data_IF_485806778112
#
_entry.id   IF_485806778112
#
_cell.length_a   1.000
_cell.length_b   1.000
_cell.length_c   1.000
_cell.angle_alpha   90.00
_cell.angle_beta   90.00
_cell.angle_gamma   90.00
#
_symmetry.space_group_name_H-M   'P 1'
#
loop_
_entity.id
_entity.type
_entity.pdbx_description
1 polymer ?
#
# COMPACT_ATOMS: atom_id res chain seq x y z
N UNK A 1 -2.54 9.20 -87.87
CA UNK A 1 -3.36 9.45 -86.72
C UNK A 1 -3.95 8.33 -85.88
N UNK A 2 -3.80 8.56 -84.14
CA UNK A 2 -3.91 8.26 -83.01
C UNK A 2 -5.79 7.82 -83.21
N UNK A 3 -6.17 7.08 -83.34
CA UNK A 3 -7.53 6.87 -83.37
C UNK A 3 -7.97 6.90 -81.22
N UNK A 4 -8.31 8.07 -80.62
CA UNK A 4 -8.76 7.97 -79.32
C UNK A 4 -10.09 7.79 -79.43
N UNK A 5 -10.28 6.33 -78.55
CA UNK A 5 -11.60 5.68 -78.27
C UNK A 5 -12.03 6.57 -77.32
N UNK A 6 -13.39 6.58 -76.99
CA UNK A 6 -13.87 7.01 -76.12
C UNK A 6 -14.84 5.98 -74.95
N UNK A 7 -14.37 5.64 -73.90
CA UNK A 7 -15.45 4.51 -73.28
C UNK A 7 -16.51 5.12 -72.76
N UNK A 8 -17.48 4.51 -73.22
CA UNK A 8 -19.11 5.21 -72.69
C UNK A 8 -19.64 4.46 -71.92
N UNK A 9 -19.32 4.76 -70.68
CA UNK A 9 -19.66 3.92 -69.63
C UNK A 9 -21.37 4.17 -69.27
N UNK A 10 -22.28 3.41 -69.72
CA UNK A 10 -23.74 3.52 -69.56
C UNK A 10 -23.79 3.83 -67.87
N UNK A 11 -25.30 3.90 -67.56
CA UNK A 11 -25.63 3.85 -66.46
C UNK A 11 -25.91 2.70 -65.60
N UNK A 12 -26.06 1.46 -66.69
CA UNK A 12 -26.43 0.02 -66.55
C UNK A 12 -25.02 -0.43 -66.07
N UNK A 13 -24.31 -0.30 -66.81
CA UNK A 13 -22.55 -0.64 -66.60
C UNK A 13 -22.18 -0.30 -64.91
N UNK A 14 -22.43 1.18 -64.35
CA UNK A 14 -22.28 1.99 -63.44
C UNK A 14 -22.39 1.44 -62.11
N UNK A 15 -23.81 0.88 -62.47
CA UNK A 15 -24.64 0.18 -61.51
C UNK A 15 -23.91 -0.80 -61.23
N UNK A 16 -23.82 -2.00 -62.09
CA UNK A 16 -23.08 -3.14 -62.11
C UNK A 16 -21.83 -2.96 -61.05
N UNK A 17 -21.07 -2.03 -62.06
CA UNK A 17 -19.54 -2.03 -61.12
C UNK A 17 -19.51 -1.88 -59.83
N UNK A 18 -20.63 -1.04 -59.33
CA UNK A 18 -20.75 -0.20 -58.07
C UNK A 18 -20.98 -1.85 -57.30
N UNK A 19 -22.17 -2.16 -57.67
CA UNK A 19 -22.63 -3.33 -57.15
C UNK A 19 -21.62 -4.48 -57.06
N UNK A 20 -20.74 -4.77 -57.81
CA UNK A 20 -19.18 -5.80 -58.18
C UNK A 20 -18.58 -5.33 -56.70
N UNK A 21 -18.15 -3.64 -56.85
CA UNK A 21 -17.15 -3.47 -55.94
C UNK A 21 -18.25 -3.78 -54.26
N UNK A 22 -18.80 -3.66 -54.26
CA UNK A 22 -19.63 -3.57 -52.96
C UNK A 22 -19.57 -5.28 -52.30
N UNK A 23 -19.85 -6.07 -53.65
CA UNK A 23 -19.78 -7.66 -52.87
C UNK A 23 -18.07 -8.03 -52.42
N UNK A 24 -17.56 -7.48 -53.80
CA UNK A 24 -16.09 -7.48 -52.95
C UNK A 24 -15.86 -7.20 -52.15
N UNK A 25 -16.10 -6.22 -51.46
CA UNK A 25 -15.60 -5.32 -49.97
C UNK A 25 -16.63 -6.18 -49.26
N UNK A 26 -17.66 -6.30 -49.48
CA UNK A 26 -18.36 -7.30 -48.37
C UNK A 26 -17.69 -8.64 -48.06
N UNK A 27 -16.96 -9.35 -48.79
CA UNK A 27 -15.96 -10.53 -49.22
C UNK A 27 -15.46 -10.36 -48.03
N UNK A 28 -14.43 -9.42 -48.44
CA UNK A 28 -12.81 -8.62 -47.80
C UNK A 28 -13.44 -8.47 -46.01
N UNK A 29 -14.87 -7.80 -45.95
CA UNK A 29 -15.42 -7.42 -44.71
C UNK A 29 -15.29 -8.52 -43.43
N UNK A 30 -15.88 -10.19 -44.65
CA UNK A 30 -16.11 -11.00 -44.18
C UNK A 30 -14.88 -11.96 -43.17
N UNK A 31 -14.04 -11.73 -44.27
CA UNK A 31 -12.89 -12.04 -43.93
C UNK A 31 -12.10 -11.78 -42.81
N UNK A 32 -12.41 -10.67 -42.44
CA UNK A 32 -11.44 -10.27 -41.26
C UNK A 32 -12.26 -10.92 -39.92
N UNK A 33 -11.35 -12.38 -39.82
CA UNK A 33 -11.59 -13.20 -38.64
C UNK A 33 -10.81 -12.28 -37.71
N UNK A 34 -11.06 -11.68 -36.30
CA UNK A 34 -10.57 -11.27 -35.49
C UNK A 34 -9.66 -12.13 -34.92
N UNK A 35 -8.44 -12.49 -34.87
CA UNK A 35 -7.72 -13.57 -34.79
C UNK A 35 -7.71 -13.34 -33.44
N UNK A 36 -8.50 -13.03 -32.29
CA UNK A 36 -8.32 -13.05 -31.18
C UNK A 36 -7.32 -14.40 -30.73
N UNK A 37 -6.28 -14.20 -30.60
CA UNK A 37 -5.12 -15.23 -29.90
C UNK A 37 -5.39 -14.77 -28.80
N UNK A 38 -6.19 -15.11 -27.71
CA UNK A 38 -6.11 -14.65 -26.44
C UNK A 38 -5.44 -16.27 -25.56
N UNK A 39 -4.38 -15.83 -25.06
CA UNK A 39 -3.83 -16.72 -23.96
C UNK A 39 -4.79 -17.39 -23.79
N UNK A 40 -4.41 -19.04 -23.79
CA UNK A 40 -4.80 -20.12 -22.89
C UNK A 40 -4.75 -20.37 -21.54
N UNK A 41 -3.90 -19.69 -21.61
CA UNK A 41 -3.35 -19.56 -19.79
C UNK A 41 -4.43 -19.45 -18.65
N UNK A 42 -5.10 -19.61 -17.78
CA UNK A 42 -6.24 -19.45 -17.03
C UNK A 42 -5.38 -18.55 -15.96
N UNK A 43 -5.74 -17.34 -15.59
CA UNK A 43 -4.77 -16.34 -14.75
C UNK A 43 -5.71 -16.19 -13.26
N UNK A 44 -5.14 -17.21 -12.46
CA UNK A 44 -5.83 -16.36 -10.45
C UNK A 44 -5.98 -15.11 -10.50
N UNK A 45 -6.22 -14.65 -9.94
CA UNK A 45 -6.55 -13.52 -9.25
C UNK A 45 -7.10 -12.88 -8.06
N UNK A 46 -6.54 -12.80 -6.82
CA UNK A 46 -7.18 -12.50 -5.26
C UNK A 46 -7.68 -11.08 -5.64
N UNK A 47 -8.53 -10.78 -5.33
CA UNK A 47 -9.11 -9.18 -5.34
C UNK A 47 -8.90 -8.99 -3.52
N UNK A 48 -8.76 -8.55 -2.90
CA UNK A 48 -8.52 -8.26 -1.19
C UNK A 48 -9.02 -6.57 -1.31
N UNK A 49 -10.32 -6.55 -0.51
CA UNK A 49 -11.49 -5.23 -0.09
C UNK A 49 -11.36 -5.03 1.34
N UNK A 50 -10.11 -4.40 1.39
CA UNK A 50 -9.46 -3.74 2.98
C UNK A 50 -10.08 -4.16 3.99
N UNK A 51 -10.14 -4.28 4.98
CA UNK A 51 -11.05 -4.19 6.26
C UNK A 51 -12.39 -5.24 6.23
N UNK A 52 -13.71 -4.96 6.91
CA UNK A 52 -14.93 -4.72 6.66
C UNK A 52 -15.89 -5.38 8.14
N UNK A 53 -16.69 -5.28 8.35
CA UNK A 53 -17.76 -5.77 9.60
C UNK A 53 -17.13 -4.28 10.94
N UNK A 54 -16.91 -5.16 11.52
CA UNK A 54 -16.29 -4.63 12.81
C UNK A 54 -15.32 -3.72 12.42
N UNK A 55 -14.31 -4.16 11.93
CA UNK A 55 -12.64 -3.18 11.53
C UNK A 55 -13.96 -1.79 9.86
N UNK A 56 -13.43 -1.23 10.17
CA UNK A 56 -13.94 -0.04 9.68
C UNK A 56 -12.80 0.94 8.64
N UNK A 57 -11.57 0.68 9.34
CA UNK A 57 -10.15 1.13 8.37
C UNK A 57 -10.75 2.49 8.61
N UNK A 58 -9.95 3.77 8.08
CA UNK A 58 -10.17 4.94 8.83
C UNK A 58 -11.66 5.02 8.38
N UNK A 59 -11.88 6.36 8.63
CA UNK A 59 -13.14 7.40 8.94
C UNK A 59 -12.75 8.77 8.91
N UNK A 60 -14.29 9.40 8.00
CA UNK A 60 -14.48 11.12 7.98
C UNK A 60 -15.58 11.24 7.43
N UNK A 61 -16.41 12.10 8.03
CA UNK A 61 -17.35 12.60 7.83
C UNK A 61 -18.88 11.40 7.64
N UNK A 62 -18.59 10.04 8.23
CA UNK A 62 -19.53 9.25 8.31
C UNK A 62 -19.39 7.90 7.50
N UNK A 63 -17.98 8.83 6.33
CA UNK A 63 -17.50 7.39 5.60
C UNK A 63 -16.75 6.96 5.96
N UNK A 64 -16.86 5.59 5.55
CA UNK A 64 -15.63 4.02 6.39
C UNK A 64 -15.19 3.72 4.79
N UNK A 65 -13.42 3.46 5.20
CA UNK A 65 -12.60 2.67 4.05
C UNK A 65 -13.38 1.07 3.73
N UNK A 66 -13.75 0.98 4.49
CA UNK A 66 -14.43 -0.53 4.08
C UNK A 66 -15.06 -0.45 3.07
N UNK A 67 -16.08 0.50 3.06
CA UNK A 67 -17.21 0.79 1.84
C UNK A 67 -16.52 1.07 0.92
N UNK A 68 -15.86 2.13 0.59
CA UNK A 68 -15.12 2.03 -0.57
C UNK A 68 -14.19 1.51 -1.31
N UNK A 69 -13.44 0.32 -0.40
CA UNK A 69 -12.96 -0.95 -0.94
C UNK A 69 -13.38 -1.54 -0.91
N UNK A 70 -14.71 -2.11 -0.63
CA UNK A 70 -15.54 -3.18 -0.99
C UNK A 70 -16.24 -2.35 -2.55
N UNK A 71 -16.43 -1.42 -2.49
CA UNK A 71 -16.89 -1.04 -3.68
C UNK A 71 -16.27 -0.62 -5.22
N UNK A 72 -14.77 -0.40 -4.96
CA UNK A 72 -13.73 -0.26 -5.82
C UNK A 72 -13.38 -2.21 -6.01
N UNK A 73 -13.25 -2.92 -5.24
CA UNK A 73 -12.93 -4.30 -5.28
C UNK A 73 -13.95 -5.05 -6.16
N UNK A 74 -15.19 -4.55 -5.63
CA UNK A 74 -16.66 -5.17 -6.93
C UNK A 74 -16.36 -4.99 -8.06
N UNK A 75 -16.19 -3.65 -8.03
CA UNK A 75 -16.08 -2.91 -9.76
C UNK A 75 -15.08 -3.46 -10.35
N UNK A 76 -13.77 -3.65 -9.80
CA UNK A 76 -12.52 -4.68 -10.22
C UNK A 76 -13.18 -5.47 -10.83
N UNK A 77 -13.32 -6.66 -9.60
CA UNK A 77 -13.45 -8.25 -9.71
C UNK A 77 -14.62 -8.26 -11.48
N UNK A 78 -15.69 -7.16 -11.27
CA UNK A 78 -16.77 -7.01 -12.63
C UNK A 78 -15.45 -6.99 -14.07
N UNK A 79 -15.34 -6.21 -13.53
CA UNK A 79 -14.24 -5.71 -15.12
C UNK A 79 -13.17 -6.70 -15.38
N UNK A 80 -12.38 -7.48 -14.22
CA UNK A 80 -11.54 -8.43 -14.60
C UNK A 80 -11.74 -9.72 -14.64
N UNK A 81 -13.08 -10.27 -14.49
CA UNK A 81 -14.06 -11.37 -14.55
C UNK A 81 -15.05 -11.42 -16.50
N UNK A 82 -13.52 -11.84 -17.55
CA UNK A 82 -14.00 -11.37 -18.31
C UNK A 82 -12.78 -12.42 -19.22
N UNK A 83 -12.85 -13.35 -20.30
CA UNK A 83 -11.82 -14.31 -20.80
C UNK A 83 -11.25 -15.25 -19.93
N UNK A 84 -10.32 -15.92 -19.88
CA UNK A 84 -9.24 -16.87 -18.82
C UNK A 84 -8.78 -16.49 -17.94
N UNK A 85 -9.86 -14.82 -16.91
CA UNK A 85 -9.37 -14.78 -15.73
C UNK A 85 -10.14 -15.68 -14.69
N UNK A 86 -10.14 -15.79 -13.78
CA UNK A 86 -10.67 -16.17 -12.51
C UNK A 86 -10.16 -15.26 -11.15
N UNK A 87 -11.65 -14.37 -11.17
CA UNK A 87 -11.30 -13.63 -10.13
C UNK A 87 -11.61 -13.88 -8.84
N UNK A 88 -11.35 -14.30 -7.56
CA UNK A 88 -11.63 -14.44 -6.23
C UNK A 88 -11.89 -13.10 -5.21
N UNK A 89 -12.45 -13.03 -4.49
CA UNK A 89 -12.42 -11.95 -3.80
C UNK A 89 -12.20 -12.48 -2.37
N UNK A 90 -11.41 -11.66 -1.40
CA UNK A 90 -11.99 -12.07 0.34
C UNK A 90 -12.92 -12.13 0.79
N UNK A 91 -13.36 -11.02 0.46
CA UNK A 91 -15.09 -10.71 0.98
C UNK A 91 -15.53 -9.81 -0.51
N UNK A 92 -17.02 -10.37 -0.34
CA UNK A 92 -17.96 -9.81 -0.96
C UNK A 92 -19.14 -9.25 -0.83
N UNK A 93 -19.39 -8.88 0.71
CA UNK A 93 -19.83 -8.23 1.76
C UNK A 93 -19.52 -7.75 2.63
N UNK A 94 -20.18 -6.42 3.52
CA UNK A 94 -19.43 -5.67 4.36
C UNK A 94 -19.35 -7.14 5.93
N UNK A 95 -18.21 -7.63 5.92
CA UNK A 95 -17.44 -8.77 6.21
C UNK A 95 -16.27 -9.04 7.08
N UNK A 96 -16.42 -9.75 8.01
CA UNK A 96 -14.79 -10.34 8.61
C UNK A 96 -14.93 -11.52 8.56
N UNK A 97 -13.92 -12.22 8.33
CA UNK A 97 -13.79 -14.10 8.96
C UNK A 97 -13.85 -14.05 10.44
N UNK A 98 -15.03 -14.62 10.93
CA UNK A 98 -15.35 -14.44 11.93
C UNK A 98 -15.72 -13.64 12.76
N UNK A 99 -15.45 -12.81 12.05
CA UNK A 99 -15.58 -11.28 12.74
C UNK A 99 -14.95 -10.90 13.64
N UNK A 100 -13.63 -11.14 13.59
CA UNK A 100 -12.21 -10.74 14.15
C UNK A 100 -11.27 -10.25 13.42
N UNK A 101 -10.74 -9.49 13.00
CA UNK A 101 -9.63 -8.67 12.41
C UNK A 101 -8.46 -9.56 12.68
N UNK A 102 -7.83 -9.33 13.74
CA UNK A 102 -6.66 -10.81 13.72
C UNK A 102 -6.81 -11.99 13.09
N UNK A 103 -7.65 -12.56 13.10
CA UNK A 103 -8.25 -13.96 12.05
C UNK A 103 -8.36 -13.87 10.75
N UNK A 104 -8.93 -12.25 10.59
CA UNK A 104 -9.37 -11.85 9.16
C UNK A 104 -8.10 -11.78 7.99
N UNK A 105 -7.06 -10.56 8.79
CA UNK A 105 -5.78 -10.72 8.03
C UNK A 105 -5.17 -11.69 7.71
N UNK A 106 -5.02 -12.79 8.45
CA UNK A 106 -4.90 -13.99 8.04
C UNK A 106 -5.15 -14.73 7.09
N UNK A 107 -6.41 -14.96 7.11
CA UNK A 107 -6.95 -15.48 6.53
C UNK A 107 -7.53 -15.17 4.94
N UNK A 108 -6.89 -14.04 4.76
CA UNK A 108 -6.56 -13.16 3.73
C UNK A 108 -5.53 -14.22 2.80
N UNK A 109 -4.98 -13.40 3.23
CA UNK A 109 -3.51 -14.26 2.91
C UNK A 109 -2.99 -15.93 2.58
N UNK A 110 -3.91 -16.86 3.59
CA UNK A 110 -4.14 -18.13 3.70
C UNK A 110 -4.89 -18.34 2.33
N UNK A 111 -5.94 -17.29 1.76
CA UNK A 111 -7.28 -17.80 1.00
C UNK A 111 -6.14 -17.41 -0.16
N UNK A 112 -5.22 -16.39 -0.41
CA UNK A 112 -4.20 -16.11 -1.69
C UNK A 112 -3.31 -17.25 -1.94
N UNK A 113 -2.92 -18.16 -0.75
CA UNK A 113 -1.74 -19.12 -1.02
C UNK A 113 -2.49 -20.51 -1.03
N UNK A 114 -3.85 -20.63 -1.27
CA UNK A 114 -4.30 -21.86 -1.31
C UNK A 114 -4.98 -21.78 -2.62
N UNK A 115 -5.40 -20.92 -3.13
CA UNK A 115 -5.74 -20.61 -4.25
C UNK A 115 -4.44 -20.89 -5.59
N UNK A 116 -3.61 -21.20 -5.88
CA UNK A 116 -2.50 -21.09 -6.83
C UNK A 116 -2.69 -19.60 -7.22
N UNK A 117 -2.91 -18.82 -6.79
CA UNK A 117 -3.21 -17.43 -7.11
C UNK A 117 -1.88 -17.24 -7.85
N UNK A 118 -1.83 -16.28 -9.07
CA UNK A 118 -1.32 -15.44 -9.88
C UNK A 118 -0.92 -13.99 -9.84
N UNK A 119 -1.96 -13.45 -8.77
CA UNK A 119 -2.06 -12.22 -8.29
C UNK A 119 -2.49 -11.47 -7.18
N UNK A 120 -2.23 -11.16 -6.58
CA UNK A 120 -2.87 -10.62 -5.36
C UNK A 120 -3.03 -9.17 -4.93
N UNK A 121 -4.07 -8.28 -5.30
CA UNK A 121 -4.24 -7.14 -5.30
C UNK A 121 -5.19 -7.02 -3.64
N UNK A 122 -4.33 -6.23 -3.22
CA UNK A 122 -5.15 -5.46 -1.94
C UNK A 122 -5.36 -3.86 -1.87
N UNK A 123 -6.99 -3.62 -1.88
CA UNK A 123 -7.17 -2.31 -2.10
C UNK A 123 -7.77 -1.54 -0.53
N UNK A 124 -7.04 -0.76 -0.12
CA UNK A 124 -7.16 0.17 0.36
C UNK A 124 -7.35 1.89 0.18
N UNK A 125 -7.60 2.89 1.34
CA UNK A 125 -8.03 4.05 1.59
C UNK A 125 -7.05 4.42 2.76
N UNK A 126 -6.27 5.48 2.23
CA UNK A 126 -5.34 6.09 3.02
C UNK A 126 -5.57 7.35 4.02
N UNK A 127 -5.00 7.94 4.58
CA UNK A 127 -5.36 8.36 5.98
C UNK A 127 -3.76 9.02 6.63
N UNK A 128 -4.29 10.51 6.66
CA UNK A 128 -2.77 11.50 7.56
C UNK A 128 -3.56 12.43 8.65
N UNK A 129 -2.59 12.71 8.97
CA UNK A 129 -3.10 13.76 9.96
C UNK A 129 -2.94 15.09 9.26
N UNK A 130 -2.10 15.54 8.54
CA UNK A 130 -2.63 16.67 7.44
C UNK A 130 -3.25 16.40 6.51
N UNK A 131 -4.52 17.31 6.15
CA UNK A 131 -5.31 17.59 4.89
C UNK A 131 -4.59 17.43 3.86
N UNK A 132 -3.32 18.06 3.50
CA UNK A 132 -2.83 18.54 2.25
C UNK A 132 -2.23 16.83 1.33
N UNK A 133 -2.12 15.73 1.82
CA UNK A 133 -1.55 14.66 2.18
C UNK A 133 -2.73 14.42 0.95
N UNK A 134 -2.66 13.56 -0.32
CA UNK A 134 -3.26 13.43 -1.51
C UNK A 134 -2.77 12.44 -2.57
N UNK A 135 -3.52 11.39 -3.34
CA UNK A 135 -3.32 10.96 -4.60
C UNK A 135 -2.83 9.63 -4.03
N UNK A 136 -3.11 8.59 -5.18
CA UNK A 136 -3.21 6.91 -4.64
C UNK A 136 -1.50 6.27 -5.15
N UNK A 137 -1.49 5.49 -4.22
CA UNK A 137 -0.19 5.11 -3.79
C UNK A 137 -0.21 3.22 -4.23
N UNK A 138 0.59 2.96 -4.71
CA UNK A 138 0.47 1.86 -4.78
C UNK A 138 2.09 1.23 -3.97
N UNK A 139 2.34 0.04 -3.16
CA UNK A 139 2.78 -0.47 -2.64
C UNK A 139 3.17 -2.09 -3.08
N UNK A 140 4.33 -2.80 -2.86
CA UNK A 140 4.75 -4.03 -3.16
C UNK A 140 5.56 -4.96 -2.27
N UNK A 141 5.47 -5.77 -2.16
CA UNK A 141 6.07 -6.84 -1.21
C UNK A 141 7.72 -6.45 -1.60
N UNK A 142 8.45 -6.25 -0.66
CA UNK A 142 10.08 -5.84 -0.60
C UNK A 142 10.69 -6.86 -1.03
N UNK A 143 11.40 -6.75 -1.77
CA UNK A 143 12.80 -7.12 -2.00
C UNK A 143 11.86 -8.29 -3.46
N UNK A 144 10.51 -8.19 -3.83
CA UNK A 144 10.04 -8.82 -4.99
C UNK A 144 9.76 -7.86 -6.29
N UNK A 145 10.81 -8.00 -7.59
CA UNK A 145 10.90 -8.10 -8.52
C UNK A 145 9.75 -7.79 -9.61
N UNK A 146 8.99 -8.81 -9.31
CA UNK A 146 7.72 -8.95 -10.32
C UNK A 146 6.89 -7.94 -9.33
N UNK A 147 6.09 -8.23 -7.93
CA UNK A 147 5.38 -7.05 -7.16
C UNK A 147 5.57 -6.03 -7.56
N UNK A 148 7.04 -5.60 -7.68
CA UNK A 148 7.11 -4.12 -7.96
C UNK A 148 6.97 -3.58 -9.28
N UNK A 149 7.32 -4.75 -10.13
CA UNK A 149 6.77 -3.86 -12.14
C UNK A 149 5.62 -3.95 -11.87
N UNK A 150 4.66 -5.15 -11.22
CA UNK A 150 3.18 -5.01 -11.41
C UNK A 150 2.61 -3.68 -10.36
N UNK A 151 3.07 -3.50 -9.52
CA UNK A 151 2.84 -1.57 -8.75
C UNK A 151 3.25 -0.95 -9.61
N UNK A 152 4.30 -0.57 -10.44
CA UNK A 152 4.71 -0.04 -11.31
C UNK A 152 3.74 0.70 -12.25
N UNK A 153 2.98 -0.58 -13.23
CA UNK A 153 1.95 -0.22 -14.05
C UNK A 153 0.64 0.35 -13.49
N UNK A 154 0.55 0.00 -12.00
CA UNK A 154 -0.85 0.05 -11.18
C UNK A 154 -0.83 1.72 -10.93
N UNK A 155 0.11 1.96 -10.81
CA UNK A 155 0.87 3.28 -10.04
C UNK A 155 0.50 4.26 -11.33
N UNK A 156 1.10 3.78 -12.57
CA UNK A 156 1.52 4.79 -14.17
C UNK A 156 -0.47 4.47 -14.17
N UNK A 157 -1.33 3.86 -14.01
CA UNK A 157 -2.36 4.15 -14.71
C UNK A 157 -3.87 5.17 -13.22
N UNK A 158 -3.08 4.96 -12.35
CA UNK A 158 -3.51 6.33 -11.23
C UNK A 158 -2.86 7.32 -11.49
N UNK A 159 -1.99 7.61 -11.79
CA UNK A 159 -1.70 8.86 -12.04
C UNK A 159 -2.56 9.46 -13.00
N UNK A 160 -2.91 8.42 -15.05
CA UNK A 160 -3.61 8.89 -15.97
C UNK A 160 -4.62 9.47 -15.27
N UNK A 161 -5.68 9.00 -14.28
CA UNK A 161 -7.25 9.61 -13.97
C UNK A 161 -6.74 10.58 -12.92
N UNK A 162 -5.31 10.64 -11.91
CA UNK A 162 -5.29 11.74 -11.04
C UNK A 162 -4.08 12.34 -11.87
N UNK A 163 -3.86 13.46 -12.46
CA UNK A 163 -2.10 13.94 -13.09
C UNK A 163 -1.63 14.63 -12.07
N UNK A 164 -2.42 15.27 -10.98
CA UNK A 164 -1.60 15.82 -10.25
C UNK A 164 -0.96 15.16 -9.02
N UNK A 165 -1.42 13.67 -9.32
CA UNK A 165 -0.68 12.69 -8.27
C UNK A 165 0.42 12.47 -8.75
N UNK A 166 1.59 12.96 -7.63
CA UNK A 166 3.07 13.06 -7.73
C UNK A 166 3.82 10.89 -7.05
N UNK A 167 2.58 10.47 -6.10
CA UNK A 167 3.26 9.35 -5.43
C UNK A 167 3.69 8.41 -6.56
N UNK A 168 5.05 8.14 -6.31
CA UNK A 168 5.83 6.65 -6.01
C UNK A 168 5.09 5.62 -5.81
N UNK A 169 5.67 4.42 -6.45
CA UNK A 169 5.49 3.14 -5.69
C UNK A 169 6.78 2.74 -4.58
N UNK A 170 6.37 2.39 -3.70
CA UNK A 170 6.90 2.31 -2.25
C UNK A 170 6.67 0.72 -2.06
N UNK A 171 8.15 -0.67 -1.31
CA UNK A 171 8.58 -1.22 -0.71
C UNK A 171 7.29 -1.11 0.44
N UNK A 172 6.73 -2.22 1.25
CA UNK A 172 5.59 -2.23 2.05
C UNK A 172 5.58 -3.22 2.76
N UNK A 173 5.92 -3.90 3.85
CA UNK A 173 6.23 -5.00 5.05
C UNK A 173 4.70 -5.41 5.60
N UNK A 174 3.84 -4.69 4.77
CA UNK A 174 2.43 -5.28 4.76
C UNK A 174 2.15 -7.00 5.41
N UNK A 175 1.20 -7.24 6.33
CA UNK A 175 0.57 -8.34 6.68
C UNK A 175 0.61 -9.27 5.43
N UNK A 176 -0.53 -8.56 4.49
CA UNK A 176 -1.14 -9.49 3.37
C UNK A 176 0.01 -9.67 1.95
N UNK A 177 0.91 -8.64 2.21
CA UNK A 177 1.93 -8.74 1.34
C UNK A 177 3.16 -9.51 1.25
N UNK A 178 3.51 -9.95 2.39
CA UNK A 178 4.42 -11.05 2.82
C UNK A 178 4.50 -11.76 3.49
N UNK A 179 3.04 -12.32 3.47
CA UNK A 179 2.37 -13.66 3.86
C UNK A 179 2.21 -14.08 2.54
N UNK A 180 1.49 -13.73 1.58
CA UNK A 180 1.52 -14.05 0.10
C UNK A 180 2.58 -14.45 -0.71
N UNK A 181 2.58 -15.98 -1.77
CA UNK A 181 3.26 -16.15 -2.31
C UNK A 181 3.89 -15.81 -3.67
N UNK A 182 2.34 -14.91 -4.02
CA UNK A 182 2.55 -15.07 -5.55
C UNK A 182 3.17 -13.28 -5.80
N UNK A 183 3.45 -12.28 -6.88
CA UNK A 183 2.88 -11.12 -7.15
C UNK A 183 1.86 -10.60 -6.41
N UNK A 184 2.46 -9.37 -5.00
CA UNK A 184 1.30 -8.87 -4.33
C UNK A 184 1.44 -7.51 -4.08
N UNK A 185 0.56 -6.46 -4.14
CA UNK A 185 0.48 -5.48 -4.15
C UNK A 185 -0.50 -4.69 -3.18
N UNK A 186 -0.74 -3.42 -2.50
CA UNK A 186 -1.73 -2.50 -1.55
C UNK A 186 -1.63 -1.76 -2.44
N UNK A 187 -2.82 -1.27 -2.58
CA UNK A 187 -3.05 -0.12 -3.36
C UNK A 187 -3.96 0.91 -2.39
N UNK A 188 -3.34 1.81 -2.03
CA UNK A 188 -4.22 2.94 -1.24
C UNK A 188 -4.46 3.61 -2.90
N UNK A 189 -5.84 3.72 -2.84
CA UNK A 189 -6.56 4.63 -3.90
C UNK A 189 -6.46 5.74 -3.69
N UNK A 190 -6.20 6.60 -2.43
CA UNK A 190 -6.68 7.76 -2.38
C UNK A 190 -6.25 8.37 -0.76
N UNK A 191 -6.61 9.49 -0.39
CA UNK A 191 -6.88 9.65 1.03
C UNK A 191 -7.87 10.31 1.87
N UNK A 192 -8.63 9.62 2.54
CA UNK A 192 -9.74 10.24 3.40
C UNK A 192 -9.80 11.50 3.99
N UNK A 193 -8.58 11.35 4.05
CA UNK A 193 -8.15 12.84 5.14
C UNK A 193 -8.12 14.50 4.47
N UNK A 194 -8.01 13.99 2.86
CA UNK A 194 -7.85 14.99 1.80
C UNK A 194 -9.00 15.79 1.50
N UNK A 195 -9.92 16.66 1.29
CA UNK A 195 -10.71 17.34 0.95
C UNK A 195 -11.00 16.90 -0.40
N UNK A 196 -10.43 16.86 -1.11
CA UNK A 196 -10.21 16.41 -3.00
C UNK A 196 -10.54 15.26 -2.96
N UNK A 197 -9.89 14.32 -2.93
CA UNK A 197 -9.66 12.60 -2.44
C UNK A 197 -11.14 12.46 -1.66
N UNK A 198 -11.06 12.99 -0.52
CA UNK A 198 -12.76 12.46 0.07
C UNK A 198 -13.87 12.30 -1.15
N UNK A 199 -13.64 13.72 -1.81
CA UNK A 199 -15.25 13.87 -2.93
C UNK A 199 -14.94 12.89 -3.51
N UNK A 200 -13.62 12.98 -4.28
CA UNK A 200 -13.37 11.76 -5.49
C UNK A 200 -14.18 10.33 -4.73
N UNK A 201 -13.16 9.58 -3.36
CA UNK A 201 -13.67 8.91 -3.10
C UNK A 201 -14.86 8.16 -2.84
N UNK A 202 -15.76 9.26 -2.15
CA UNK A 202 -17.05 9.26 -2.15
C UNK A 202 -18.19 9.11 -3.59
N UNK A 203 -17.56 9.32 -4.38
CA UNK A 203 -18.03 9.35 -5.64
C UNK A 203 -17.92 8.12 -6.34
N UNK A 204 -19.46 7.33 -6.32
CA UNK A 204 -19.45 5.98 -7.24
C UNK A 204 -19.00 6.21 -8.80
N UNK A 205 -19.00 6.98 -9.16
CA UNK A 205 -18.54 7.15 -10.79
C UNK A 205 -16.97 6.86 -10.86
N UNK A 206 -16.25 7.88 -9.82
CA UNK A 206 -14.84 7.69 -10.05
C UNK A 206 -14.53 6.62 -9.14
N UNK A 207 -14.98 6.00 -8.33
CA UNK A 207 -14.94 4.65 -7.79
C UNK A 207 -14.85 3.49 -9.42
N UNK A 208 -15.48 3.78 -9.90
CA UNK A 208 -15.68 2.65 -11.07
C UNK A 208 -14.18 3.01 -12.11
N UNK A 209 -14.11 4.52 -11.97
CA UNK A 209 -12.99 4.85 -12.86
C UNK A 209 -11.93 4.78 -12.15
N UNK A 210 -11.52 4.88 -11.05
CA UNK A 210 -10.23 4.02 -9.90
C UNK A 210 -10.35 2.12 -10.42
N UNK A 211 -11.46 2.09 -10.45
CA UNK A 211 -11.09 0.22 -10.51
C UNK A 211 -10.69 0.17 -12.33
N UNK A 212 -11.34 1.07 -12.87
CA UNK A 212 -10.98 0.66 -14.24
C UNK A 212 -9.31 0.69 -14.81
N UNK A 213 -8.95 2.05 -13.77
CA UNK A 213 -7.40 2.17 -13.70
C UNK A 213 -6.44 1.10 -13.34
N UNK A 214 -6.88 0.18 -12.04
CA UNK A 214 -6.33 -0.68 -11.90
C UNK A 214 -6.42 -1.83 -12.40
N UNK A 215 -7.55 -2.24 -13.26
CA UNK A 215 -7.43 -2.84 -14.22
C UNK A 215 -6.95 -3.30 -15.46
N UNK A 216 -6.52 -2.07 -16.03
CA UNK A 216 -5.75 -1.66 -17.26
C UNK A 216 -4.46 -1.48 -17.06
N UNK A 217 -3.90 -1.78 -15.45
CA UNK A 217 -2.74 -1.45 -15.07
C UNK A 217 -2.42 -3.27 -14.73
N UNK A 218 -3.60 -3.86 -14.20
CA UNK A 218 -2.92 -5.00 -14.52
C UNK A 218 -2.76 -6.11 -15.90
N UNK A 219 -3.77 -5.87 -16.69
CA UNK A 219 -3.99 -6.20 -17.89
C UNK A 219 -2.53 -5.62 -18.86
N UNK A 220 -2.11 -4.84 -18.39
CA UNK A 220 -0.33 -4.28 -18.67
C UNK A 220 0.47 -5.32 -18.69
N UNK A 221 0.89 -5.40 -17.09
CA UNK A 221 1.37 -5.92 -16.36
C UNK A 221 1.54 -7.58 -17.32
N UNK A 222 0.23 -8.39 -16.61
CA UNK A 222 -0.21 -9.28 -17.79
C UNK A 222 0.60 -9.45 -19.37
N UNK A 223 0.32 -8.35 -19.87
CA UNK A 223 0.84 -8.25 -21.46
C UNK A 223 2.22 -8.40 -21.54
N UNK A 224 2.97 -7.84 -20.70
CA UNK A 224 4.21 -7.64 -20.27
C UNK A 224 5.12 -8.73 -20.06
N UNK A 225 4.42 -10.29 -19.58
CA UNK A 225 4.93 -11.17 -19.55
C UNK A 225 4.94 -12.30 -20.39
N UNK A 226 3.97 -11.87 -21.72
CA UNK A 226 3.34 -12.78 -22.66
C UNK A 226 4.88 -13.46 -23.16
N UNK A 227 5.79 -13.90 -23.21
CA UNK A 227 6.83 -14.99 -24.23
C UNK A 227 8.30 -13.78 -24.13
N UNK A 228 9.73 -14.40 -23.52
CA UNK A 228 10.47 -15.69 -23.58
C UNK A 228 11.30 -14.90 -22.69
N UNK A 229 11.97 -16.32 -22.23
CA UNK A 229 12.83 -16.37 -20.92
C UNK A 229 14.19 -15.61 -21.67
N UNK A 230 15.54 -16.03 -20.78
CA UNK A 230 15.91 -14.32 -20.27
C UNK A 230 17.65 -14.27 -20.49
N UNK A 231 17.84 -12.95 -19.78
CA UNK A 231 19.32 -12.96 -20.19
C UNK A 231 19.86 -12.57 -18.65
N UNK A 232 21.09 -13.24 -17.96
CA UNK A 232 21.47 -13.13 -17.23
C UNK A 232 22.36 -11.64 -17.29
N UNK A 233 22.30 -11.13 -16.09
CA UNK A 233 23.32 -10.94 -15.07
C UNK A 233 23.29 -10.89 -14.06
N UNK A 234 23.23 -11.19 -13.27
CA UNK A 234 23.84 -10.34 -11.93
C UNK A 234 25.30 -10.52 -11.29
N UNK A 235 25.45 -9.56 -10.68
CA UNK A 235 26.70 -9.26 -9.88
C UNK A 235 26.42 -8.70 -8.39
N UNK A 236 27.45 -9.24 -7.56
CA UNK A 236 27.27 -8.96 -6.11
C UNK A 236 28.18 -8.42 -5.72
N UNK A 237 27.71 -6.71 -4.56
CA UNK A 237 28.30 -5.97 -3.97
C UNK A 237 28.58 -6.19 -2.89
N UNK A 238 29.85 -6.77 -2.01
CA UNK A 238 30.38 -6.70 -0.96
C UNK A 238 30.11 -5.74 0.23
N UNK A 239 30.30 -6.31 1.21
CA UNK A 239 29.90 -5.30 2.78
C UNK A 239 31.58 -5.29 2.91
N UNK A 240 32.27 -4.19 3.69
CA UNK A 240 33.43 -4.18 4.27
C UNK A 240 32.61 -3.31 5.67
N UNK A 241 32.58 -3.99 7.01
CA UNK A 241 32.71 -3.42 8.62
C UNK A 241 33.63 -2.72 8.75
N UNK A 242 33.82 -1.30 9.32
CA UNK A 242 34.78 -1.11 10.63
C UNK A 242 33.80 0.21 11.38
N UNK A 243 34.07 -0.38 12.20
CA UNK A 243 33.71 0.97 13.32
C UNK A 243 35.13 1.11 14.10
N UNK A 244 35.52 2.06 14.51
CA UNK A 244 36.64 2.20 15.76
C UNK A 244 35.50 2.54 17.05
N UNK A 245 36.12 1.43 18.59
CA UNK A 245 35.23 1.53 19.64
C UNK A 245 36.12 3.58 19.94
N UNK A 246 35.08 4.55 20.34
CA UNK A 246 35.13 5.36 20.98
C UNK A 246 34.52 5.81 22.67
N UNK A 247 34.84 6.44 23.32
CA UNK A 247 34.55 6.40 24.94
C UNK A 247 33.53 7.09 24.97
N UNK A 248 32.66 6.34 25.69
CA UNK A 248 31.12 7.22 26.03
C UNK A 248 31.19 8.96 26.64
N UNK A 249 30.87 9.66 26.42
CA UNK A 249 30.25 10.59 26.79
C UNK A 249 28.56 10.68 26.42
N UNK A 250 27.88 10.74 28.08
CA UNK A 250 26.74 10.92 27.99
C UNK A 250 26.18 12.50 27.49
N UNK A 251 25.73 11.86 26.11
CA UNK A 251 25.08 12.92 25.27
C UNK A 251 23.55 12.79 25.68
N UNK A 252 22.95 13.93 26.34
CA UNK A 252 21.79 13.55 26.63
C UNK A 252 20.66 14.44 26.03
N UNK A 253 20.95 14.52 23.92
CA UNK A 253 20.45 15.02 23.40
C UNK A 253 20.05 13.68 21.85
N UNK A 254 18.88 12.83 22.43
CA UNK A 254 18.14 12.19 22.06
C UNK A 254 16.64 12.46 20.60
N UNK A 255 17.03 12.11 19.49
CA UNK A 255 16.30 12.15 18.30
C UNK A 255 14.79 11.49 18.53
N UNK A 256 13.75 12.57 19.10
CA UNK A 256 12.51 11.73 18.62
C UNK A 256 11.70 11.97 17.30
N UNK A 257 11.06 11.04 16.37
CA UNK A 257 10.83 11.33 15.12
C UNK A 257 9.64 11.59 14.24
N UNK A 258 9.45 13.00 14.23
CA UNK A 258 8.37 13.15 13.80
C UNK A 258 7.71 13.40 12.98
N UNK A 259 6.65 13.05 12.41
CA UNK A 259 6.16 12.76 10.58
C UNK A 259 6.19 14.56 10.45
N UNK A 260 6.16 14.20 9.08
CA UNK A 260 6.50 15.79 8.16
C UNK A 260 5.72 15.36 6.60
N UNK A 261 4.64 16.38 6.29
CA UNK A 261 4.34 16.23 4.86
C UNK A 261 5.09 17.42 4.24
N UNK A 262 5.97 17.13 3.49
CA UNK A 262 7.21 17.84 2.66
C UNK A 262 6.93 17.69 1.11
N UNK A 263 6.99 18.81 0.37
CA UNK A 263 6.77 18.40 -1.18
C UNK A 263 6.75 17.00 -1.56
N UNK A 264 5.52 16.83 -2.14
CA UNK A 264 4.96 15.31 -2.62
C UNK A 264 5.31 13.84 -1.41
N UNK A 265 5.79 14.01 0.04
CA UNK A 265 5.93 12.68 0.40
C UNK A 265 5.82 13.33 2.08
N UNK A 266 5.22 11.58 2.92
CA UNK A 266 5.15 12.05 4.32
C UNK A 266 6.39 11.48 4.71
N UNK A 267 7.10 11.66 5.52
CA UNK A 267 8.37 11.04 5.92
C UNK A 267 8.60 11.09 7.17
N UNK A 268 9.52 10.95 8.28
CA UNK A 268 9.98 10.81 9.67
C UNK A 268 10.91 12.62 9.34
N UNK A 269 10.80 13.59 10.50
CA UNK A 269 11.89 14.30 10.71
C UNK A 269 12.39 14.65 11.73
N UNK A 270 14.02 13.81 12.30
CA UNK A 270 14.37 14.10 13.34
C UNK A 270 14.16 15.17 14.19
N UNK A 271 13.81 15.19 15.29
CA UNK A 271 14.13 16.67 16.39
C UNK A 271 14.63 16.62 17.31
N UNK A 272 15.70 16.45 17.66
CA UNK A 272 16.57 16.60 18.76
C UNK A 272 16.10 17.20 20.12
N UNK A 273 15.90 16.66 20.70
CA UNK A 273 15.85 16.69 22.75
C UNK A 273 16.26 16.81 23.46
N UNK A 274 16.84 17.42 23.98
CA UNK A 274 17.06 17.24 25.73
C UNK A 274 16.31 16.41 26.58
N UNK A 275 16.55 15.39 26.45
CA UNK A 275 15.67 14.52 28.17
C UNK A 275 16.75 14.24 29.06
N UNK A 276 15.87 15.52 30.39
CA UNK A 276 16.45 15.62 31.50
C UNK A 276 16.74 13.99 31.99
N UNK A 277 18.17 13.62 32.10
CA UNK A 277 18.22 12.45 32.97
C UNK A 277 18.63 12.88 34.92
N UNK A 278 17.07 13.61 34.66
CA UNK A 278 16.94 13.93 36.38
C UNK A 278 16.51 12.68 37.33
N UNK A 279 16.81 12.26 38.42
CA UNK A 279 17.10 10.89 39.45
C UNK A 279 15.60 10.06 38.77
N UNK A 280 16.51 9.11 38.15
CA UNK A 280 15.64 7.45 38.44
C UNK A 280 14.42 7.63 39.30
N UNK A 281 12.79 7.45 38.57
CA UNK A 281 12.16 7.51 39.41
C UNK A 281 11.41 5.83 39.90
N UNK A 282 11.41 5.40 40.78
CA UNK A 282 11.16 4.68 42.00
C UNK A 282 11.69 3.02 40.99
N UNK A 283 11.96 1.81 42.18
CA UNK A 283 11.58 0.68 42.30
C UNK A 283 12.10 -0.03 40.78
N UNK A 284 13.23 -0.67 40.90
CA UNK A 284 13.74 -1.70 40.20
C UNK A 284 13.80 -1.18 38.58
N UNK A 285 13.57 -0.04 37.93
CA UNK A 285 13.63 -0.13 36.72
C UNK A 285 15.43 0.86 36.48
N UNK A 286 15.66 0.25 34.93
CA UNK A 286 17.49 0.33 34.47
C UNK A 286 17.39 2.15 33.43
N UNK A 287 18.63 2.64 33.75
CA UNK A 287 18.40 3.74 33.24
C UNK A 287 17.91 4.07 31.50
N UNK A 288 17.98 2.92 30.63
CA UNK A 288 17.66 2.97 29.83
C UNK A 288 16.02 2.98 29.52
N UNK A 289 15.17 2.14 30.40
CA UNK A 289 14.07 2.13 30.48
C UNK A 289 13.40 3.59 30.85
N UNK A 290 14.03 4.22 31.65
CA UNK A 290 13.62 5.77 32.10
C UNK A 290 13.77 6.59 31.43
N UNK A 291 15.06 6.26 30.07
CA UNK A 291 14.89 7.62 29.27
C UNK A 291 14.25 7.00 27.70
N UNK A 292 14.19 5.39 27.92
CA UNK A 292 13.34 5.28 26.58
C UNK A 292 11.61 5.85 26.76
N UNK A 293 11.14 5.55 27.99
CA UNK A 293 9.68 5.80 28.69
C UNK A 293 9.74 7.41 28.67
N UNK A 294 10.63 8.11 28.99
CA UNK A 294 10.31 9.78 28.90
C UNK A 294 10.54 10.19 27.06
N UNK A 295 11.37 9.53 26.41
CA UNK A 295 11.32 9.46 25.14
C UNK A 295 9.99 9.16 23.91
N UNK A 296 9.34 7.96 24.73
CA UNK A 296 7.72 7.68 24.84
C UNK A 296 6.51 8.41 24.95
N UNK A 297 7.19 9.25 26.10
CA UNK A 297 5.82 9.84 26.76
C UNK A 297 5.95 11.43 25.53
N UNK A 298 6.95 11.78 25.52
CA UNK A 298 7.07 13.21 24.38
C UNK A 298 7.18 13.08 23.30
N UNK A 299 7.16 11.85 22.58
CA UNK A 299 6.53 11.52 20.99
C UNK A 299 5.06 11.59 21.03
N UNK A 300 4.58 10.48 22.57
CA UNK A 300 3.05 11.24 22.64
C UNK A 300 3.03 12.30 22.28
N UNK A 301 3.33 13.42 23.26
CA UNK A 301 2.85 14.92 23.36
C UNK A 301 2.89 15.35 22.42
N UNK A 302 3.32 14.73 21.11
CA UNK A 302 3.62 15.33 19.65
C UNK A 302 4.56 16.69 20.01
N UNK A 303 4.40 17.00 18.74
CA UNK A 303 5.70 17.98 17.92
C UNK A 303 5.71 19.90 18.41
N UNK A 304 6.57 20.52 18.41
CA UNK A 304 5.99 21.73 19.56
C UNK A 304 4.50 22.34 18.72
N UNK A 305 3.85 22.71 19.08
CA UNK A 305 3.07 24.15 18.50
C UNK A 305 3.54 24.79 17.73
N UNK A 306 2.69 24.82 16.54
CA UNK A 306 3.30 25.93 15.37
C UNK A 306 4.85 25.18 14.63
N UNK A 307 4.95 24.33 14.39
CA UNK A 307 6.18 23.34 13.61
C UNK A 307 5.12 22.57 12.43
N UNK A 308 6.16 22.67 11.24
CA UNK A 308 5.50 22.29 10.27
C UNK A 308 5.34 20.26 10.31
N UNK A 309 5.24 19.80 11.34
CA UNK A 309 5.47 18.44 12.05
C UNK A 309 3.99 18.10 12.56
N UNK A 310 3.79 16.71 12.67
CA UNK A 310 2.47 15.80 12.84
C UNK A 310 2.48 15.09 13.82
N UNK A 311 1.64 15.03 15.03
CA UNK A 311 1.90 13.43 15.89
C UNK A 311 1.89 12.19 14.76
N UNK A 312 2.79 11.54 15.57
CA UNK A 312 2.63 10.12 15.05
C UNK A 312 1.76 8.95 15.67
N UNK A 313 1.36 9.58 17.24
CA UNK A 313 0.60 8.42 17.86
C UNK A 313 -0.48 9.54 18.40
N UNK A 314 -1.46 8.78 17.92
CA UNK A 314 -2.61 9.34 18.33
C UNK A 314 -2.58 10.10 20.26
N UNK A 315 -3.24 11.84 20.24
CA UNK A 315 -2.84 12.59 21.70
C UNK A 315 -3.39 11.94 22.79
N UNK A 316 -3.92 11.08 22.72
CA UNK A 316 -5.18 10.14 23.78
C UNK A 316 -3.86 9.01 24.42
N UNK A 317 -3.32 8.38 23.32
CA UNK A 317 -2.36 7.08 23.71
C UNK A 317 -1.86 7.60 25.21
N UNK A 318 -1.88 6.48 26.08
CA UNK A 318 -1.13 6.41 27.39
C UNK A 318 0.17 5.53 27.32
N UNK A 319 1.03 5.71 27.29
CA UNK A 319 1.94 4.89 27.79
C UNK A 319 1.56 4.11 29.14
N UNK A 320 1.58 3.18 29.14
CA UNK A 320 0.98 1.74 30.37
C UNK A 320 2.73 1.18 31.13
N UNK A 321 3.43 1.26 29.77
CA UNK A 321 4.72 0.59 30.48
C UNK A 321 5.82 0.27 29.77
N UNK A 322 7.23 0.27 29.77
CA UNK A 322 8.16 0.01 29.13
C UNK A 322 8.92 -1.10 29.92
N UNK A 323 9.22 -2.27 29.11
CA UNK A 323 10.59 -3.44 29.93
C UNK A 323 11.47 -3.79 28.67
N UNK A 324 12.96 -3.58 28.94
CA UNK A 324 14.00 -3.91 28.10
C UNK A 324 14.55 -5.50 28.97
N UNK A 325 14.41 -6.48 27.59
CA UNK A 325 14.95 -7.95 28.08
C UNK A 325 15.69 -8.39 26.85
N UNK A 326 16.73 -8.65 26.89
CA UNK A 326 17.40 -9.31 25.94
C UNK A 326 17.37 -8.36 24.74
N UNK A 327 17.66 -7.26 24.39
CA UNK A 327 18.05 -5.96 23.28
C UNK A 327 16.53 -5.99 22.77
N UNK A 328 15.64 -6.24 23.35
CA UNK A 328 14.14 -5.60 23.32
C UNK A 328 13.22 -5.33 24.16
N UNK A 329 12.89 -4.30 23.35
CA UNK A 329 11.74 -2.95 24.53
C UNK A 329 10.73 -3.63 24.24
N UNK A 330 9.99 -4.15 24.93
CA UNK A 330 8.23 -4.29 25.17
C UNK A 330 7.61 -3.13 25.39
N UNK A 331 7.28 -2.39 25.10
CA UNK A 331 6.61 -1.00 25.08
C UNK A 331 4.68 -1.59 25.18
N UNK A 332 4.11 -1.17 25.63
CA UNK A 332 2.59 -1.50 26.36
C UNK A 332 1.97 0.38 26.21
N UNK A 333 1.25 0.14 25.10
CA UNK A 333 0.55 1.42 25.21
C UNK A 333 -1.34 0.98 25.65
N UNK A 334 -2.22 1.70 25.89
CA UNK A 334 -3.55 1.69 25.74
C UNK A 334 -4.37 1.60 24.64
N UNK A 335 -5.60 1.50 24.82
CA UNK A 335 -6.40 0.72 23.01
C UNK A 335 -6.21 2.00 22.46
N UNK A 336 -6.30 3.24 22.80
CA UNK A 336 -6.37 4.74 22.05
C UNK A 336 -5.48 4.76 21.15
N UNK A 337 -3.83 4.10 21.09
CA UNK A 337 -3.12 3.91 20.29
C UNK A 337 -3.85 3.05 18.73
N UNK A 338 -5.07 2.22 18.66
CA UNK A 338 -5.72 1.37 17.44
C UNK A 338 -6.69 2.39 17.76
N UNK A 339 -7.40 2.39 18.42
CA UNK A 339 -8.83 3.06 18.26
C UNK A 339 -9.26 4.31 17.78
N UNK A 340 -8.11 4.97 18.58
CA UNK A 340 -8.09 6.50 18.04
C UNK A 340 -6.83 6.67 16.58
N UNK A 341 -6.22 5.88 15.95
CA UNK A 341 -5.31 5.72 15.38
C UNK A 341 -6.08 6.01 14.09
N UNK A 342 -5.39 7.28 12.84
CA UNK A 342 -6.03 7.92 11.42
C UNK A 342 -6.04 6.78 11.13
N UNK A 343 -5.14 5.92 10.53
CA UNK A 343 -5.66 4.63 9.99
C UNK A 343 -4.84 5.04 8.07
N UNK A 344 -5.09 4.19 7.52
CA UNK A 344 -4.20 3.78 6.50
C UNK A 344 -3.02 3.28 6.15
N UNK A 345 -2.57 2.62 5.91
CA UNK A 345 -0.54 2.07 5.45
C UNK A 345 0.09 3.22 5.97
N UNK A 346 0.32 4.56 5.68
CA UNK A 346 0.99 5.56 5.45
C UNK A 346 1.10 5.94 6.91
N UNK A 347 0.02 5.89 7.53
CA UNK A 347 0.30 6.42 8.69
C UNK A 347 0.55 5.33 9.96
N UNK A 348 0.13 4.33 9.70
CA UNK A 348 0.47 3.12 10.62
C UNK A 348 2.30 3.15 10.25
N UNK A 349 2.13 2.67 9.31
CA UNK A 349 3.99 2.86 8.95
C UNK A 349 5.10 4.33 9.61
N UNK A 350 4.68 5.16 9.36
CA UNK A 350 5.23 6.27 10.25
C UNK A 350 5.03 6.27 11.95
N UNK A 351 3.72 5.92 12.31
CA UNK A 351 3.57 5.44 13.93
C UNK A 351 4.53 4.49 14.06
N UNK A 352 4.84 3.10 13.56
CA UNK A 352 5.88 2.11 13.80
C UNK A 352 7.64 2.55 14.05
N UNK A 353 7.38 3.07 12.46
CA UNK A 353 8.74 3.35 12.59
C UNK A 353 8.99 4.73 13.18
N UNK A 354 8.10 5.67 13.44
CA UNK A 354 8.76 6.92 14.74
C UNK A 354 9.41 5.77 15.77
N UNK A 355 8.53 5.09 16.70
CA UNK A 355 8.61 4.33 18.06
C UNK A 355 9.70 3.72 17.98
N UNK A 356 10.11 2.74 16.43
CA UNK A 356 11.49 1.98 16.81
C UNK A 356 12.13 3.30 16.38
N UNK A 357 12.20 3.73 15.38
CA UNK A 357 13.80 4.79 15.63
C UNK A 357 13.96 5.38 16.46
N UNK A 358 13.01 5.68 17.59
CA UNK A 358 13.13 6.44 18.52
C UNK A 358 13.74 6.06 19.68
N UNK A 359 13.35 4.27 19.86
CA UNK A 359 13.82 3.55 20.76
C UNK A 359 14.72 2.58 20.36
N UNK A 360 15.46 2.52 19.59
CA UNK A 360 16.95 1.58 18.97
C UNK A 360 17.90 2.68 18.02
N UNK A 361 17.78 3.95 19.17
CA UNK A 361 18.71 4.81 19.06
C UNK A 361 19.48 4.81 20.49
N UNK A 362 19.32 3.90 21.29
CA UNK A 362 19.79 3.59 22.21
C UNK A 362 20.68 2.16 22.17
N UNK A 363 21.91 2.18 22.65
CA UNK A 363 22.85 1.16 21.89
C UNK A 363 21.84 -0.70 22.73
N UNK A 364 21.10 -0.52 23.69
CA UNK A 364 20.98 -1.53 24.31
C UNK A 364 19.45 -1.93 23.74
N UNK A 365 18.69 -1.46 22.90
CA UNK A 365 17.51 -1.66 22.02
C UNK A 365 17.87 -2.06 20.97
N UNK A 366 17.85 -3.43 20.52
CA UNK A 366 18.29 -3.46 19.13
C UNK A 366 16.37 -3.70 17.79
N UNK A 367 15.50 -4.14 19.52
CA UNK A 367 14.09 -4.46 18.72
C UNK A 367 13.24 -3.76 19.62
N UNK A 368 12.24 -3.65 19.43
CA UNK A 368 11.18 -2.88 19.75
C UNK A 368 9.43 -4.39 19.51
N UNK A 369 8.68 -4.56 20.53
CA UNK A 369 7.70 -5.19 20.55
C UNK A 369 6.88 -4.19 21.45
N UNK A 370 5.42 -3.70 20.22
CA UNK A 370 4.21 -3.18 20.33
C UNK A 370 3.62 -4.28 21.33
N UNK A 371 3.08 -3.66 22.26
CA UNK A 371 1.95 -4.24 23.27
C UNK A 371 0.59 -2.96 23.40
N UNK A 372 -0.41 -3.57 23.22
CA UNK A 372 -1.79 -3.26 23.91
C UNK A 372 -2.42 -3.75 24.96
N UNK A 373 -2.33 -3.13 26.14
CA UNK A 373 -3.14 -3.66 27.16
C UNK A 373 -2.61 -4.54 27.91
N UNK A 374 -1.07 -4.74 28.16
CA UNK A 374 -0.52 -6.02 27.98
C UNK A 374 -0.10 -7.25 26.89
N UNK A 375 -0.97 -7.11 25.69
CA UNK A 375 -1.15 -8.29 24.73
C UNK A 375 -0.32 -7.16 23.69
N UNK A 376 0.55 -8.65 22.76
CA UNK A 376 1.00 -8.92 21.40
C UNK A 376 -0.23 -8.09 20.60
N UNK A 377 0.07 -7.42 19.48
CA UNK A 377 -1.22 -7.27 18.80
C UNK A 377 -0.66 -7.46 17.40
N UNK A 378 -1.29 -7.61 16.08
CA UNK A 378 -0.91 -8.21 15.01
C UNK A 378 -0.72 -7.21 13.88
N UNK A 379 -1.16 -6.10 14.12
CA UNK A 379 -1.03 -4.81 13.50
C UNK A 379 -1.91 -3.68 14.26
N UNK A 380 -1.36 -2.19 14.39
CA UNK A 380 -2.02 -1.27 15.01
C UNK A 380 -3.54 -1.21 13.76
N UNK A 381 -3.23 -0.82 12.91
CA UNK A 381 -4.29 -0.77 11.41
C UNK A 381 -5.32 -1.64 10.82
N UNK A 382 -4.25 -2.24 10.35
CA UNK A 382 -4.61 -3.66 9.54
C UNK A 382 -2.90 -3.88 8.70
N UNK A 383 -1.94 -3.53 8.59
CA UNK A 383 -1.31 -2.90 7.31
C UNK A 383 0.31 -3.71 7.97
N UNK A 384 0.48 -3.00 8.79
CA UNK A 384 2.18 -3.44 9.30
C UNK A 384 1.95 -5.11 10.04
N UNK A 385 3.37 -5.87 10.08
CA UNK A 385 2.80 -6.83 10.81
C UNK A 385 3.66 -6.86 12.40
N UNK A 386 3.17 -6.83 13.46
CA UNK A 386 3.91 -6.67 14.38
C UNK A 386 3.78 -7.63 15.78
N UNK A 387 3.51 -9.09 15.68
CA UNK A 387 3.41 -9.86 16.34
C UNK A 387 4.69 -10.84 16.77
N UNK A 388 5.73 -9.83 16.05
CA UNK A 388 7.68 -9.93 16.14
C UNK A 388 7.97 -8.84 16.95
N UNK A 389 9.25 -8.67 17.86
CA UNK A 389 9.56 -7.66 18.06
C UNK A 389 10.64 -7.11 16.78
N UNK A 390 10.77 -5.87 16.12
CA UNK A 390 10.64 -5.12 14.84
C UNK A 390 12.38 -4.43 15.28
N UNK A 391 12.76 -4.20 13.84
CA UNK A 391 14.20 -3.37 14.21
C UNK A 391 14.12 -2.57 13.26
N UNK A 392 14.91 -1.69 13.00
CA UNK A 392 14.93 -0.54 12.08
C UNK A 392 15.07 -0.95 10.72
N UNK A 393 15.72 -2.43 10.14
CA UNK A 393 15.85 -2.94 8.72
C UNK A 393 14.41 -3.70 8.76
N UNK A 394 13.46 -3.61 9.37
CA UNK A 394 12.12 -4.90 8.91
C UNK A 394 11.38 -3.17 8.76
N UNK A 395 11.63 -2.35 8.41
CA UNK A 395 10.59 -0.67 8.27
C UNK A 395 10.65 0.08 6.73
N UNK A 396 9.84 0.24 6.39
CA UNK A 396 10.14 0.53 4.85
C UNK A 396 10.38 2.12 4.74
N UNK A 397 11.11 2.58 6.00
CA UNK A 397 11.69 4.29 5.65
C UNK A 397 13.10 4.15 6.51
#
# INVERSE_FOLDING_TARGET
>A
MKRTSFLIITKQKLIIGIAILFFICSIFASGITQNNNYSTLEKRIIIDAGHGGIDTGTRNNGTHEKDINLSIAKHLANYLNKGNMKIIMSRASDSLYQNNRNKDIIYRAKLANQENTDLFISIHVNSFPSTKSFGGQTFYTPNSAKSKKLAKFIQKELIAIQPKNYRQVKPGAFYVLERTKMPAVLVEVGFLSNPEDYQRLTNNKTRKKIAKAIEQGIINYLNSNLHLPPSNKEKPASLTNNYPKEKITIDNNFKLYFAEANNNQESLTPVAKEIPVTKIFTNNQSLIENIAYRSLLDLISGPKPNSNLYPVIPPETKLLGIEVKNDIAYVNFSEELTTNHWGGSTSEILTVSSIVKTLTQFSEIEKVQILISGKKIKSINGHLLLNNAITKKDLPL
#
